data_IF_861817387825
#
_entry.id   IF_861817387825
#
_cell.length_a   1.000
_cell.length_b   1.000
_cell.length_c   1.000
_cell.angle_alpha   90.00
_cell.angle_beta   90.00
_cell.angle_gamma   90.00
#
_symmetry.space_group_name_H-M   'P 1'
#
loop_
_entity.id
_entity.type
_entity.pdbx_description
1 polymer ?
#
# COMPACT_ATOMS: atom_id res chain seq x y z
N UNK A 1 11.56 -15.48 -32.87
CA UNK A 1 12.41 -16.26 -31.86
C UNK A 1 12.22 -15.47 -30.46
N UNK A 2 12.87 -14.21 -30.56
CA UNK A 2 13.17 -12.67 -29.54
C UNK A 2 11.99 -12.53 -28.92
N UNK A 3 11.08 -12.31 -29.61
CA UNK A 3 9.46 -11.87 -29.29
C UNK A 3 8.78 -12.72 -27.94
N UNK A 4 9.40 -14.12 -28.30
CA UNK A 4 8.81 -14.78 -27.18
C UNK A 4 9.16 -15.06 -26.30
N UNK A 5 10.83 -15.12 -26.26
CA UNK A 5 11.83 -14.57 -25.41
C UNK A 5 11.46 -13.62 -23.97
N UNK A 6 11.27 -12.09 -24.98
CA UNK A 6 10.84 -11.00 -24.37
C UNK A 6 9.73 -11.65 -23.30
N UNK A 7 8.42 -11.87 -23.90
CA UNK A 7 7.19 -12.36 -23.17
C UNK A 7 7.33 -13.52 -22.38
N UNK A 8 8.39 -14.52 -22.78
CA UNK A 8 8.84 -14.71 -20.90
C UNK A 8 9.46 -14.34 -20.43
N UNK A 9 10.46 -13.43 -20.09
CA UNK A 9 11.36 -12.59 -19.36
C UNK A 9 10.06 -11.78 -18.85
N UNK A 10 9.19 -11.16 -19.27
CA UNK A 10 8.14 -9.93 -18.88
C UNK A 10 7.36 -10.83 -17.82
N UNK A 11 7.08 -11.77 -18.42
CA UNK A 11 6.15 -12.84 -17.46
C UNK A 11 7.07 -13.12 -16.04
N UNK A 12 8.18 -13.56 -16.33
CA UNK A 12 8.14 -14.26 -14.64
C UNK A 12 8.25 -12.76 -14.13
N UNK A 13 9.31 -11.63 -14.83
CA UNK A 13 9.32 -10.52 -13.73
C UNK A 13 7.62 -10.44 -12.93
N UNK A 14 6.54 -9.90 -13.46
CA UNK A 14 4.92 -9.61 -13.61
C UNK A 14 5.02 -10.24 -12.27
N UNK A 15 4.85 -11.66 -12.67
CA UNK A 15 4.67 -12.60 -11.79
C UNK A 15 5.15 -12.48 -10.67
N UNK A 16 6.82 -12.40 -10.18
CA UNK A 16 7.59 -11.99 -8.76
C UNK A 16 7.12 -10.78 -8.44
N UNK A 17 6.80 -9.81 -8.93
CA UNK A 17 6.47 -7.96 -8.33
C UNK A 17 4.69 -8.96 -7.95
N UNK A 18 4.34 -9.67 -8.45
CA UNK A 18 2.57 -9.65 -8.35
C UNK A 18 2.68 -10.83 -7.05
N UNK A 19 3.80 -11.60 -6.57
CA UNK A 19 3.93 -12.68 -5.54
C UNK A 19 4.22 -11.78 -4.26
N UNK A 20 5.32 -10.84 -4.51
CA UNK A 20 5.68 -10.05 -3.05
C UNK A 20 5.14 -9.23 -2.73
N UNK A 21 3.87 -8.41 -3.74
CA UNK A 21 2.66 -8.19 -3.09
C UNK A 21 1.66 -8.52 -2.57
N UNK A 22 1.26 -9.81 -2.44
CA UNK A 22 0.27 -10.46 -2.54
C UNK A 22 0.86 -11.05 -0.79
N UNK A 23 2.20 -11.40 -0.50
CA UNK A 23 2.89 -12.15 0.82
C UNK A 23 3.33 -10.66 1.70
N UNK A 24 3.08 -9.41 1.11
CA UNK A 24 3.55 -8.62 1.75
C UNK A 24 2.07 -8.54 2.79
N UNK A 25 0.97 -8.23 2.29
CA UNK A 25 -0.67 -8.13 2.53
C UNK A 25 -0.91 -9.15 3.36
N UNK A 26 -0.63 -10.56 3.36
CA UNK A 26 -0.79 -11.97 4.07
C UNK A 26 -0.18 -11.75 5.33
N UNK A 27 1.22 -11.34 5.31
CA UNK A 27 2.10 -11.39 6.43
C UNK A 27 1.95 -10.43 7.08
N UNK A 28 1.10 -9.38 7.12
CA UNK A 28 0.62 -8.35 8.42
C UNK A 28 -0.93 -8.92 8.63
N UNK A 29 -1.78 -9.40 7.77
CA UNK A 29 -3.28 -10.02 8.36
C UNK A 29 -2.91 -11.66 9.41
N UNK A 30 -1.29 -11.96 9.17
CA UNK A 30 -0.64 -13.04 9.63
C UNK A 30 -0.52 -12.88 11.73
N UNK A 31 0.09 -11.40 11.42
CA UNK A 31 0.64 -11.01 12.72
C UNK A 31 -0.26 -10.18 13.34
N UNK A 32 -1.10 -10.93 14.18
CA UNK A 32 -2.32 -10.33 15.78
C UNK A 32 -1.67 -9.58 16.32
N UNK A 33 -0.23 -9.13 16.77
CA UNK A 33 0.24 -8.57 17.68
C UNK A 33 -0.20 -6.81 17.05
N UNK A 34 0.60 -7.10 15.85
CA UNK A 34 0.92 -5.87 14.51
C UNK A 34 -1.08 -5.33 14.47
N UNK A 35 -2.13 -6.51 14.04
CA UNK A 35 -2.92 -6.35 13.57
C UNK A 35 -3.87 -5.52 14.74
N UNK A 36 -3.64 -6.03 15.97
CA UNK A 36 -4.18 -5.21 17.46
C UNK A 36 -3.94 -3.62 17.37
N UNK A 37 -2.39 -3.48 17.34
CA UNK A 37 -2.02 -2.37 17.33
C UNK A 37 -2.84 -1.42 16.37
N UNK A 38 -2.43 -2.24 15.24
CA UNK A 38 -3.35 -1.13 14.08
C UNK A 38 -4.85 -0.86 14.41
N UNK A 39 -5.67 -1.50 15.03
CA UNK A 39 -6.56 -1.31 15.37
C UNK A 39 -7.12 -0.37 16.50
N UNK A 40 -6.33 -0.45 17.83
CA UNK A 40 -6.03 0.57 19.03
C UNK A 40 -5.76 2.05 18.07
N UNK A 41 -4.58 1.75 17.35
CA UNK A 41 -4.24 3.15 16.89
C UNK A 41 -5.02 3.98 15.54
N UNK A 42 -6.18 3.34 15.46
CA UNK A 42 -6.44 3.41 14.44
C UNK A 42 -8.33 3.69 15.37
N UNK A 43 -8.59 3.41 16.00
CA UNK A 43 -9.63 3.12 16.90
C UNK A 43 -9.41 5.07 17.76
N UNK A 44 -8.12 5.01 18.38
CA UNK A 44 -7.64 6.19 18.81
C UNK A 44 -8.07 7.77 18.13
N UNK A 45 -7.58 7.41 16.49
CA UNK A 45 -7.43 8.30 16.10
C UNK A 45 -8.59 8.80 15.58
N UNK A 46 -9.64 7.45 14.90
CA UNK A 46 -10.99 8.02 14.66
C UNK A 46 -11.92 8.66 15.75
N UNK A 47 -11.72 8.49 17.25
CA UNK A 47 -12.30 9.53 18.17
C UNK A 47 -11.73 10.77 18.38
N UNK A 48 -10.21 11.26 18.22
CA UNK A 48 -9.72 12.42 17.97
C UNK A 48 -10.25 13.03 16.72
N UNK A 49 -10.74 12.39 15.80
CA UNK A 49 -10.96 13.03 14.40
C UNK A 49 -12.70 13.27 14.99
N UNK A 50 -13.29 12.30 15.22
CA UNK A 50 -14.97 12.40 15.53
C UNK A 50 -15.22 13.45 16.29
N UNK A 51 -14.27 13.73 17.80
CA UNK A 51 -14.15 14.76 18.79
C UNK A 51 -13.77 16.20 17.64
N UNK A 52 -13.22 16.06 16.92
CA UNK A 52 -12.73 17.64 15.85
C UNK A 52 -13.93 17.47 14.89
N UNK A 53 -14.48 16.49 14.43
CA UNK A 53 -16.18 16.94 13.65
C UNK A 53 -17.20 16.91 13.84
N UNK A 54 -17.11 16.81 15.36
CA UNK A 54 -18.51 17.08 16.38
C UNK A 54 -18.76 18.74 16.35
N UNK A 55 -17.86 19.57 16.13
CA UNK A 55 -17.78 20.98 16.04
C UNK A 55 -18.28 21.21 14.64
N UNK A 56 -19.28 22.29 14.91
CA UNK A 56 -19.77 22.89 13.80
C UNK A 56 -20.47 22.52 12.36
N UNK A 57 -21.32 22.12 11.80
CA UNK A 57 -21.57 22.02 9.89
C UNK A 57 -20.53 21.34 9.41
N UNK A 58 -20.09 20.17 9.46
CA UNK A 58 -18.90 19.22 8.99
C UNK A 58 -19.81 18.61 7.61
N UNK A 59 -19.52 18.70 6.62
CA UNK A 59 -20.16 18.40 5.20
C UNK A 59 -19.25 16.90 5.27
N UNK A 60 -20.68 15.78 4.77
CA UNK A 60 -20.18 14.62 4.54
C UNK A 60 -19.13 14.33 3.35
N UNK A 61 -18.27 15.43 2.74
CA UNK A 61 -17.10 14.92 1.88
C UNK A 61 -15.72 15.43 3.00
N UNK A 62 -15.90 15.94 3.68
CA UNK A 62 -14.91 16.60 4.71
C UNK A 62 -14.43 15.30 6.08
N UNK A 63 -16.08 14.88 6.42
CA UNK A 63 -15.31 13.83 7.13
C UNK A 63 -15.35 12.56 6.40
N UNK A 64 -15.47 12.36 4.84
CA UNK A 64 -14.65 11.14 3.79
C UNK A 64 -13.70 11.41 3.90
N UNK A 65 -13.06 12.59 3.60
CA UNK A 65 -11.76 12.82 3.15
C UNK A 65 -10.94 12.85 5.11
N UNK A 66 -11.32 13.02 6.13
CA UNK A 66 -10.61 12.85 7.25
C UNK A 66 -10.72 11.64 7.43
N UNK A 67 -11.45 10.54 7.23
CA UNK A 67 -11.49 8.86 7.23
C UNK A 67 -10.56 8.39 6.51
N UNK A 68 -10.44 8.75 4.85
CA UNK A 68 -9.09 8.05 3.94
C UNK A 68 -8.04 8.68 4.77
N UNK A 69 -7.97 10.00 5.10
CA UNK A 69 -6.47 10.28 5.48
C UNK A 69 -5.87 9.62 6.82
N UNK A 70 -6.66 9.57 7.57
CA UNK A 70 -6.92 8.49 9.10
C UNK A 70 -6.60 7.48 9.09
N UNK A 71 -6.78 6.24 7.87
CA UNK A 71 -6.19 5.17 7.78
C UNK A 71 -5.21 5.19 6.83
N UNK A 72 -5.29 5.81 6.21
CA UNK A 72 -3.58 6.09 5.47
C UNK A 72 -2.58 6.32 5.49
N UNK A 73 -2.51 7.44 7.12
CA UNK A 73 -1.36 7.48 8.27
C UNK A 73 -1.14 6.67 9.08
N UNK A 74 -2.44 5.89 9.96
CA UNK A 74 -2.60 5.21 10.60
C UNK A 74 -1.53 3.23 9.94
N UNK A 75 -2.02 3.41 8.46
CA UNK A 75 -1.41 2.41 7.75
C UNK A 75 -0.02 2.75 7.93
N UNK A 76 0.51 3.63 7.46
CA UNK A 76 1.73 4.23 6.98
C UNK A 76 2.55 3.81 8.36
N UNK A 77 2.03 4.51 9.83
CA UNK A 77 2.92 4.80 11.03
C UNK A 77 2.71 3.02 11.64
N UNK A 78 1.70 2.13 11.37
CA UNK A 78 1.87 0.67 11.88
C UNK A 78 2.62 -0.28 11.01
N UNK A 79 2.42 -0.16 9.60
CA UNK A 79 2.99 -1.38 8.36
C UNK A 79 4.50 -0.28 8.07
N UNK A 80 5.11 0.84 8.19
CA UNK A 80 5.82 1.93 8.22
C UNK A 80 5.86 1.90 6.27
N UNK A 81 6.38 2.78 5.79
CA UNK A 81 6.47 3.04 4.63
C UNK A 81 6.97 1.84 4.09
N UNK A 82 6.80 0.83 3.26
CA UNK A 82 7.44 -0.37 2.45
C UNK A 82 8.41 0.47 1.45
N UNK A 83 9.18 0.94 1.27
CA UNK A 83 10.21 0.79 0.66
C UNK A 83 10.43 0.00 -0.44
N UNK A 84 8.90 -0.35 -0.96
CA UNK A 84 9.24 -0.99 -2.17
C UNK A 84 10.75 -0.44 -2.98
N UNK A 85 11.70 -1.28 -2.90
CA UNK A 85 13.06 -1.00 -3.74
C UNK A 85 12.87 -1.03 -4.96
N UNK A 86 12.84 0.10 -5.76
CA UNK A 86 12.00 0.25 -7.29
C UNK A 86 13.04 -0.63 -7.77
N UNK A 87 13.49 -1.92 -8.62
CA UNK A 87 14.26 -2.50 -9.30
C UNK A 87 14.15 -1.55 -10.62
N UNK A 88 14.70 -0.99 -10.73
CA UNK A 88 15.02 -0.09 -12.10
C UNK A 88 13.81 -1.78 -13.30
N UNK A 89 13.03 -1.27 -13.90
CA UNK A 89 12.20 -1.66 -14.77
C UNK A 89 13.09 -1.31 -16.32
N UNK A 90 13.52 -2.36 -16.51
CA UNK A 90 14.31 -2.75 -18.04
C UNK A 90 13.61 -1.85 -19.15
N UNK A 91 13.36 -0.44 -19.31
CA UNK A 91 12.65 -0.11 -20.53
C UNK A 91 13.34 -0.87 -21.96
N UNK A 92 12.42 -0.40 -22.83
CA UNK A 92 12.44 -0.96 -24.01
C UNK A 92 13.84 -0.47 -24.73
N UNK A 93 14.32 0.78 -24.73
CA UNK A 93 15.53 1.30 -25.31
C UNK A 93 16.66 0.66 -24.89
N UNK A 94 16.81 0.12 -23.50
CA UNK A 94 18.32 -0.48 -23.29
C UNK A 94 17.78 -2.10 -23.97
N UNK A 95 16.87 -2.79 -24.50
CA UNK A 95 17.06 -3.63 -25.15
C UNK A 95 17.49 -4.01 -26.70
N UNK A 96 17.87 -2.61 -27.43
CA UNK A 96 17.95 -2.93 -28.88
C UNK A 96 19.28 -2.83 -29.13
N UNK A 97 20.56 -3.26 -28.42
CA UNK A 97 21.59 -2.87 -28.33
C UNK A 97 22.70 -4.50 -28.31
N UNK A 98 21.72 -5.53 -29.05
CA UNK A 98 22.36 -6.65 -29.42
C UNK A 98 21.70 -7.30 -30.80
#
# INVERSE_FOLDING_TARGET
MLVVEMKLKLKKHWTTGWTTSQDSNTAFLRDTDKLNKFEIALSNKFQAFHDLLSGEGTTVESTWKGNKEAITSTCHDVLGHKKHHHKEWITVDTLDKT
#
